data_IF_507068627495
#
_entry.id   IF_507068627495
#
_cell.length_a   1.000
_cell.length_b   1.000
_cell.length_c   1.000
_cell.angle_alpha   90.00
_cell.angle_beta   90.00
_cell.angle_gamma   90.00
#
_symmetry.space_group_name_H-M   'P 1'
#
loop_
_entity.id
_entity.type
_entity.pdbx_description
1 polymer ?
#
# COMPACT_ATOMS: atom_id res chain seq x y z
N UNK A 1 7.33 3.15 6.55
CA UNK A 1 8.32 1.94 5.96
C UNK A 1 7.73 1.01 5.03
N UNK A 2 6.44 0.39 5.56
CA UNK A 2 5.69 -0.96 4.80
C UNK A 2 5.37 -0.69 3.28
N UNK A 3 4.61 0.95 2.83
CA UNK A 3 4.38 1.07 1.86
C UNK A 3 5.33 0.85 0.58
N UNK A 4 6.73 1.67 0.99
CA UNK A 4 7.88 1.44 0.17
C UNK A 4 8.26 -0.17 0.04
N UNK A 5 8.25 -1.14 0.96
CA UNK A 5 8.30 -1.87 0.91
C UNK A 5 7.45 -3.18 0.43
N UNK A 6 5.96 -2.46 -0.28
CA UNK A 6 5.16 -3.01 -0.59
C UNK A 6 5.46 -2.71 -2.29
N UNK A 7 5.87 -1.42 -2.92
CA UNK A 7 6.02 -0.90 -3.49
C UNK A 7 6.92 -1.58 -4.04
N UNK A 8 8.60 -2.04 -3.60
CA UNK A 8 9.44 -2.57 -4.02
C UNK A 8 8.99 -4.02 -4.84
N UNK A 9 8.20 -4.52 -3.83
CA UNK A 9 7.38 -6.16 -4.16
C UNK A 9 6.83 -6.14 -4.90
N UNK A 10 5.96 -4.94 -5.45
CA UNK A 10 5.10 -5.05 -6.35
C UNK A 10 5.28 -4.65 -7.86
N UNK A 11 6.67 -3.76 -7.60
CA UNK A 11 6.83 -2.78 -9.06
C UNK A 11 5.92 -1.68 -9.30
N UNK A 12 4.74 -1.55 -8.35
CA UNK A 12 3.87 -0.48 -8.37
C UNK A 12 3.82 0.37 -7.35
N UNK A 13 3.77 1.97 -7.78
CA UNK A 13 3.63 3.03 -7.67
C UNK A 13 2.27 2.93 -6.01
N UNK A 14 2.56 3.32 -4.83
CA UNK A 14 1.13 3.42 -4.31
C UNK A 14 0.04 4.28 -4.68
N UNK A 15 0.64 5.09 -5.18
CA UNK A 15 -0.06 6.78 -6.02
C UNK A 15 -0.40 6.14 -7.00
N UNK A 16 -1.43 6.54 -7.01
CA UNK A 16 -2.65 5.99 -8.56
C UNK A 16 -2.46 4.49 -9.02
N UNK A 17 -2.24 4.08 -7.78
CA UNK A 17 -2.89 2.98 -7.57
C UNK A 17 -4.17 2.17 -9.02
N UNK A 18 -4.46 1.21 -9.96
CA UNK A 18 -5.50 1.12 -10.11
C UNK A 18 -4.94 -0.79 -10.27
N UNK A 19 -5.74 -1.47 -9.52
CA UNK A 19 -6.06 -3.13 -10.16
C UNK A 19 -7.26 -3.43 -10.70
N UNK A 20 -7.59 -4.11 -11.30
CA UNK A 20 -8.81 -4.80 -11.72
C UNK A 20 -9.75 -5.18 -10.89
N UNK A 21 -9.12 -5.45 -9.88
CA UNK A 21 -10.05 -6.20 -8.60
C UNK A 21 -10.46 -5.77 -7.44
N UNK A 22 -11.09 -4.11 -7.99
CA UNK A 22 -11.33 -3.83 -7.08
C UNK A 22 -10.47 -2.78 -5.80
N UNK A 23 -9.67 -3.07 -5.82
CA UNK A 23 -8.63 -2.72 -5.00
C UNK A 23 -8.24 -1.06 -4.94
N UNK A 24 -8.09 0.21 -4.69
CA UNK A 24 -8.50 1.45 -5.01
C UNK A 24 -7.15 1.60 -4.47
N UNK A 25 -6.23 1.22 -3.55
CA UNK A 25 -4.59 1.60 -3.75
C UNK A 25 -4.04 -0.35 -3.56
N UNK A 26 -2.90 -0.22 -3.57
CA UNK A 26 -2.21 -1.07 -3.17
C UNK A 26 -1.86 -1.62 -2.04
N UNK A 27 -2.29 -0.72 -1.12
CA UNK A 27 -2.24 -1.70 0.26
C UNK A 27 -3.35 -2.81 0.26
N UNK A 28 -4.25 -1.82 0.00
CA UNK A 28 -5.88 -2.90 -0.11
C UNK A 28 -5.86 -4.09 -1.04
N UNK A 29 -4.96 -3.86 -2.46
CA UNK A 29 -4.42 -5.07 -3.23
C UNK A 29 -3.64 -6.11 -1.89
N UNK A 30 -2.63 -6.20 -1.71
CA UNK A 30 -1.60 -6.42 -1.09
C UNK A 30 -2.45 -7.45 0.66
N UNK A 31 -3.19 -6.82 1.07
CA UNK A 31 -3.85 -7.48 2.56
C UNK A 31 -5.11 -8.24 1.63
N UNK A 32 -5.59 -7.85 0.40
CA UNK A 32 -6.47 -9.14 0.23
C UNK A 32 -5.86 -10.20 -0.36
N UNK A 33 -4.80 -10.16 -0.76
CA UNK A 33 -3.93 -11.12 -1.45
C UNK A 33 -3.08 -12.19 -0.15
N UNK A 34 -2.89 -11.18 0.39
CA UNK A 34 -2.30 -11.60 2.11
C UNK A 34 -3.84 -12.76 2.43
N UNK A 35 -4.91 -11.91 3.04
CA UNK A 35 -6.03 -12.95 3.66
C UNK A 35 -6.45 -13.93 2.98
N UNK A 36 -6.08 -14.25 1.23
CA UNK A 36 -6.59 -15.14 0.68
C UNK A 36 -5.22 -16.11 0.10
N UNK A 37 -4.31 -16.01 1.29
CA UNK A 37 -2.96 -17.19 0.60
C UNK A 37 -2.30 -17.11 -0.78
N UNK A 38 -2.74 -15.38 -1.13
CA UNK A 38 -2.47 -15.55 -2.79
C UNK A 38 -1.05 -14.51 -2.53
N UNK A 39 -0.69 -13.91 -1.78
CA UNK A 39 0.57 -13.03 -1.41
C UNK A 39 1.87 -13.15 -2.14
N UNK A 40 2.02 -14.05 -3.19
CA UNK A 40 2.89 -14.01 -3.63
C UNK A 40 2.64 -13.17 -4.95
N UNK A 41 1.31 -13.45 -5.68
CA UNK A 41 0.69 -12.65 -6.55
C UNK A 41 0.58 -11.30 -6.90
N UNK A 42 1.26 -10.52 -5.61
CA UNK A 42 1.77 -8.92 -5.64
C UNK A 42 3.12 -9.28 -6.44
N UNK A 43 3.67 -10.18 -6.71
CA UNK A 43 5.29 -10.19 -7.17
C UNK A 43 5.26 -9.38 -8.23
N UNK A 44 5.84 -8.25 -8.20
CA UNK A 44 6.38 -7.31 -9.79
C UNK A 44 7.06 -8.83 -10.73
N UNK A 45 6.26 -8.82 -12.22
CA UNK A 45 6.83 -10.10 -13.24
C UNK A 45 8.50 -9.58 -13.42
N UNK A 46 8.98 -9.02 -13.24
CA UNK A 46 10.42 -9.14 -13.48
C UNK A 46 11.41 -9.94 -12.29
N UNK A 47 10.75 -9.79 -11.12
CA UNK A 47 11.08 -9.87 -10.33
C UNK A 47 10.90 -11.46 -10.16
N UNK A 48 10.09 -12.62 -10.82
CA UNK A 48 9.47 -13.47 -10.87
C UNK A 48 10.30 -14.67 -11.30
N UNK A 49 11.53 -13.83 -12.21
CA UNK A 49 12.49 -14.95 -12.32
C UNK A 49 13.64 -15.10 -11.53
N UNK A 50 13.87 -14.49 -10.34
CA UNK A 50 14.68 -14.85 -9.36
C UNK A 50 14.81 -14.32 -7.94
N UNK A 51 13.87 -14.84 -6.77
CA UNK A 51 13.37 -14.67 -5.79
C UNK A 51 13.49 -15.41 -4.84
N UNK A 52 13.66 -15.63 -3.61
CA UNK A 52 13.56 -16.44 -2.05
C UNK A 52 12.21 -16.40 -2.04
N UNK A 53 11.46 -17.48 -2.00
CA UNK A 53 9.97 -17.16 -1.95
C UNK A 53 9.47 -17.21 -0.34
N UNK A 54 10.41 -17.29 0.63
CA UNK A 54 10.14 -16.91 1.93
C UNK A 54 10.49 -15.80 2.03
N UNK A 55 11.85 -15.21 1.66
CA UNK A 55 12.09 -13.11 1.90
C UNK A 55 11.31 -12.92 1.64
N UNK A 56 10.64 -12.91 0.13
CA UNK A 56 9.24 -12.09 -0.55
C UNK A 56 7.97 -12.00 0.19
N UNK A 57 7.52 -13.10 0.93
CA UNK A 57 6.75 -13.44 1.88
C UNK A 57 6.74 -12.88 3.01
N UNK A 58 8.14 -12.93 3.53
CA UNK A 58 8.09 -12.02 4.98
C UNK A 58 8.24 -10.38 4.90
N UNK A 59 8.76 -9.93 3.84
CA UNK A 59 8.80 -8.66 3.21
C UNK A 59 7.29 -8.03 2.99
N UNK A 60 6.80 -8.82 2.33
CA UNK A 60 5.24 -8.78 2.62
C UNK A 60 4.63 -8.30 3.82
N UNK A 61 4.75 -9.80 4.27
CA UNK A 61 4.15 -9.79 5.94
C UNK A 61 4.21 -8.42 6.53
N UNK A 62 5.87 -8.06 7.08
CA UNK A 62 6.54 -6.84 7.59
C UNK A 62 6.10 -5.89 6.71
N UNK A 63 5.62 -5.48 5.53
CA UNK A 63 5.43 -4.66 4.71
C UNK A 63 3.89 -4.25 5.85
N UNK A 64 2.65 -5.36 5.65
CA UNK A 64 1.52 -5.13 5.96
C UNK A 64 1.17 -4.68 7.89
N UNK A 65 2.16 -5.20 8.15
CA UNK A 65 2.87 -5.00 9.73
C UNK A 65 2.89 -3.25 10.07
N UNK A 66 3.74 -3.12 9.15
CA UNK A 66 4.19 -1.42 9.11
C UNK A 66 3.09 -0.46 8.99
N UNK A 67 1.65 -0.98 8.15
CA UNK A 67 0.41 -0.28 7.65
C UNK A 67 -0.57 -0.46 7.90
N UNK A 68 -0.53 -1.02 9.32
CA UNK A 68 -2.25 -1.42 9.93
C UNK A 68 -2.45 -0.04 10.11
N UNK A 69 -3.76 -0.11 10.54
CA UNK A 69 -5.02 1.15 10.85
C UNK A 69 -4.52 1.51 11.83
N UNK A 70 -4.16 0.87 13.50
CA UNK A 70 -4.14 1.28 14.74
C UNK A 70 -2.50 1.57 14.48
N UNK A 71 -2.19 2.90 14.90
CA UNK A 71 -0.74 3.39 15.40
C UNK A 71 0.54 2.09 16.25
N UNK A 72 -0.29 2.08 17.55
CA UNK A 72 -0.44 0.66 18.33
C UNK A 72 0.38 -0.20 18.04
N UNK A 73 -0.14 -0.94 16.95
CA UNK A 73 -0.15 -2.04 16.52
C UNK A 73 0.75 -1.99 15.79
N UNK A 74 1.69 -0.91 14.87
CA UNK A 74 2.53 -0.96 14.26
C UNK A 74 3.86 -1.14 14.32
N UNK A 75 4.96 -1.97 14.00
CA UNK A 75 6.38 -2.42 14.84
C UNK A 75 6.95 -1.12 14.62
N UNK A 76 7.72 -0.94 15.88
CA UNK A 76 9.20 -0.05 15.93
C UNK A 76 10.33 -0.29 14.58
N UNK A 77 10.96 0.70 14.02
CA UNK A 77 11.43 0.52 13.03
C UNK A 77 12.72 -0.37 13.00
N UNK A 78 13.27 -0.21 14.45
CA UNK A 78 13.87 -1.44 15.36
C UNK A 78 13.97 -2.77 15.26
N UNK A 79 12.57 -3.18 15.37
CA UNK A 79 12.07 -4.58 15.26
C UNK A 79 11.56 -5.00 13.71
N UNK A 80 11.50 -3.68 12.78
CA UNK A 80 11.14 -4.15 11.15
C UNK A 80 12.38 -4.80 10.76
N UNK A 81 13.38 -3.90 11.28
CA UNK A 81 14.76 -4.67 10.93
C UNK A 81 15.15 -5.80 11.28
N UNK A 82 14.80 -6.06 12.62
CA UNK A 82 14.99 -7.32 13.09
C UNK A 82 14.25 -8.40 12.51
N UNK A 83 13.13 -8.39 11.80
CA UNK A 83 12.06 -9.00 11.09
C UNK A 83 12.55 -9.19 10.09
N UNK A 84 13.12 -8.76 9.37
CA UNK A 84 13.24 -9.00 8.04
C UNK A 84 14.57 -9.52 7.86
N UNK A 85 15.64 -9.40 9.07
CA UNK A 85 16.92 -10.15 9.44
C UNK A 85 16.61 -11.40 9.69
N UNK A 86 15.29 -11.78 10.20
CA UNK A 86 15.42 -13.02 11.04
C UNK A 86 15.52 -14.20 9.54
N UNK A 87 15.67 -15.21 10.32
CA UNK A 87 15.71 -16.39 9.66
C UNK A 87 14.43 -16.84 8.72
N UNK A 88 14.76 -18.32 8.37
CA UNK A 88 13.22 -19.05 7.77
C UNK A 88 12.63 -19.32 8.91
N UNK A 89 11.57 -19.53 8.67
CA UNK A 89 10.89 -19.85 10.13
C UNK A 89 10.37 -18.88 11.53
N UNK A 90 11.23 -18.20 11.50
CA UNK A 90 10.73 -17.04 12.47
C UNK A 90 9.64 -16.63 12.53
N UNK A 91 8.90 -16.69 13.98
CA UNK A 91 7.18 -16.52 14.50
C UNK A 91 7.40 -14.88 14.46
N UNK A 92 6.07 -14.55 13.40
CA UNK A 92 5.68 -12.96 13.13
C UNK A 92 4.25 -12.94 13.65
N UNK A 93 3.55 -11.76 14.72
CA UNK A 93 2.48 -11.55 14.77
C UNK A 93 1.84 -11.38 13.15
N UNK A 94 0.27 -11.71 13.26
CA UNK A 94 -0.28 -11.73 12.23
C UNK A 94 -0.50 -10.08 12.00
N UNK A 95 -0.87 -10.02 10.46
CA UNK A 95 -0.94 -8.41 10.26
C UNK A 95 -2.87 -8.30 10.15
N UNK A 96 -2.52 -7.04 10.57
CA UNK A 96 -4.27 -6.77 10.72
C UNK A 96 -4.38 -5.53 9.38
N UNK A 97 -5.86 -5.42 9.59
CA UNK A 97 -6.23 -4.55 8.69
C UNK A 97 -5.37 -3.33 8.25
N UNK A 98 -5.19 -2.83 7.67
CA UNK A 98 -4.15 -0.96 6.97
C UNK A 98 -5.59 -0.29 7.02
N UNK A 99 -4.75 1.20 7.92
CA UNK A 99 -5.01 2.24 7.92
C UNK A 99 -6.17 2.77 6.52
N UNK A 100 -5.35 2.47 5.25
CA UNK A 100 -5.70 2.79 4.11
C UNK A 100 -6.23 2.25 3.23
N UNK A 101 -7.85 0.76 3.74
CA UNK A 101 -8.41 0.41 3.29
C UNK A 101 -9.49 1.31 2.85
N UNK A 102 -10.01 1.76 1.51
CA UNK A 102 -10.48 2.66 0.70
C UNK A 102 -12.21 1.71 0.59
N UNK A 103 -11.85 0.12 0.31
CA UNK A 103 -12.87 -0.39 0.36
C UNK A 103 -14.08 -0.93 1.88
N UNK A 104 -14.95 0.25 1.96
CA UNK A 104 -15.69 0.27 3.25
C UNK A 104 -16.12 1.43 3.53
N UNK A 105 -16.42 2.75 2.63
CA UNK A 105 -17.57 3.53 3.52
C UNK A 105 -18.95 3.68 2.52
N UNK A 106 -19.63 2.58 3.31
CA UNK A 106 -20.94 2.56 3.60
C UNK A 106 -21.17 3.61 3.93
N UNK A 107 -21.31 4.93 4.09
CA UNK A 107 -21.34 6.13 4.82
C UNK A 107 -21.63 7.68 3.73
N UNK A 108 -23.15 7.78 3.75
CA UNK A 108 -23.38 8.77 2.73
C UNK A 108 -22.44 10.15 3.00
N UNK A 109 -21.44 10.02 2.28
CA UNK A 109 -21.23 11.44 2.50
C UNK A 109 -20.65 11.88 1.19
N UNK A 110 -21.23 13.20 0.64
CA UNK A 110 -21.54 13.19 -0.59
C UNK A 110 -19.97 13.61 -1.49
N UNK A 111 -20.08 12.56 -2.67
CA UNK A 111 -18.84 13.00 -3.66
C UNK A 111 -18.76 14.08 -3.91
N UNK A 112 -17.38 14.35 -4.02
CA UNK A 112 -16.86 15.54 -5.00
C UNK A 112 -16.22 15.11 -6.22
N UNK A 113 -16.97 14.66 -7.11
CA UNK A 113 -16.17 14.52 -8.61
C UNK A 113 -14.90 15.32 -8.94
N UNK A 114 -13.86 14.57 -8.62
CA UNK A 114 -12.61 15.40 -9.63
C UNK A 114 -12.67 15.66 -10.59
N UNK A 115 -13.86 16.95 -11.70
CA UNK A 115 -13.55 17.44 -12.70
C UNK A 115 -12.32 17.91 -13.01
N UNK A 116 -11.57 17.68 -14.03
CA UNK A 116 -10.59 18.16 -14.42
C UNK A 116 -10.88 19.26 -15.55
N UNK A 117 -10.68 20.51 -14.24
CA UNK A 117 -10.77 21.33 -14.98
C UNK A 117 -9.38 21.92 -15.56
N UNK A 118 -9.37 21.94 -16.50
CA UNK A 118 -8.26 22.70 -17.38
C UNK A 118 -7.47 24.12 -17.11
N UNK A 119 -6.58 24.60 -17.07
CA UNK A 119 -6.09 25.55 -16.71
C UNK A 119 -6.36 27.29 -17.20
N UNK A 120 -7.59 27.66 -16.23
CA UNK A 120 -8.05 28.85 -16.89
C UNK A 120 -7.25 30.40 -16.28
N UNK A 121 -6.33 30.62 -17.50
CA UNK A 121 -5.31 31.64 -17.02
C UNK A 121 -6.21 33.07 -16.78
N UNK A 122 -5.99 33.96 -15.67
CA UNK A 122 -6.78 35.06 -15.14
C UNK A 122 -6.13 35.99 -15.69
N UNK A 123 -6.56 37.04 -16.93
CA UNK A 123 -5.60 38.18 -16.77
C UNK A 123 -6.28 39.20 -15.71
N UNK A 124 -5.77 39.90 -15.38
CA UNK A 124 -6.38 40.93 -14.35
C UNK A 124 -5.99 42.30 -14.93
N UNK A 125 -6.82 43.61 -15.15
CA UNK A 125 -6.71 44.55 -15.97
C UNK A 125 -6.81 45.36 -14.49
N UNK A 126 -5.54 46.26 -14.50
CA UNK A 126 -5.06 46.89 -13.67
C UNK A 126 -5.69 48.78 -13.74
N UNK A 127 -6.92 48.68 -13.29
CA UNK A 127 -7.41 50.52 -13.47
C UNK A 127 -6.59 51.20 -12.70
N UNK A 128 -5.76 52.45 -12.65
CA UNK A 128 -5.33 53.28 -11.31
C UNK A 128 -6.30 54.54 -11.39
N UNK A 129 -6.82 54.97 -10.31
CA UNK A 129 -6.79 56.25 -9.74
C UNK A 129 -8.16 57.32 -10.48
#
# INVERSE_FOLDING_TARGET
MGVVLLEIVSGKKNRGFRHTDNSDSLLGHAWLLWKEDKALELIDEFLKYSFVEWQVKRCIHVGLLCVQKYAEDRPAMSSVLFMLGSEEGANLPDPKEPGFFMGGSSSNEKTCKAESIANTLTITDLEAR
#
